data_IF_918233062014
#
_entry.id   IF_918233062014
#
_cell.length_a   1.000
_cell.length_b   1.000
_cell.length_c   1.000
_cell.angle_alpha   90.00
_cell.angle_beta   90.00
_cell.angle_gamma   90.00
#
_symmetry.space_group_name_H-M   'P 1'
#
loop_
_entity.id
_entity.type
_entity.pdbx_description
1 polymer ?
#
# COMPACT_ATOMS: atom_id res chain seq x y z
N UNK A 1 15.07 -4.03 3.29
CA UNK A 1 15.05 -4.42 2.30
C UNK A 1 13.60 -5.53 1.81
N UNK A 2 13.81 -6.59 2.80
CA UNK A 2 12.24 -7.22 2.50
C UNK A 2 11.01 -7.03 1.85
N UNK A 3 10.69 -5.92 2.90
CA UNK A 3 9.17 -5.54 2.39
C UNK A 3 9.80 -4.49 0.97
N UNK A 4 10.12 -3.64 0.52
CA UNK A 4 10.20 -2.75 -0.34
C UNK A 4 10.31 -3.83 -1.60
N UNK A 5 10.78 -4.98 -1.81
CA UNK A 5 11.03 -5.81 -2.83
C UNK A 5 9.21 -7.22 -2.58
N UNK A 6 8.73 -7.03 -2.08
CA UNK A 6 7.25 -7.74 -1.77
C UNK A 6 6.40 -7.14 -3.24
N UNK A 7 5.57 -8.07 -3.50
CA UNK A 7 4.88 -8.04 -4.84
C UNK A 7 3.36 -8.58 -4.52
N UNK A 8 3.00 -9.06 -3.17
CA UNK A 8 1.96 -9.85 -2.92
C UNK A 8 1.66 -9.60 -1.33
N UNK A 9 0.31 -9.05 -1.18
CA UNK A 9 0.28 -8.67 0.18
C UNK A 9 0.50 -9.82 1.47
N UNK A 10 0.11 -11.31 1.04
CA UNK A 10 0.84 -12.34 1.78
C UNK A 10 2.42 -12.48 2.13
N UNK A 11 3.21 -11.99 1.52
CA UNK A 11 4.34 -11.40 1.45
C UNK A 11 4.69 -10.65 2.93
N UNK A 12 3.75 -9.85 2.63
CA UNK A 12 4.02 -8.87 3.60
C UNK A 12 3.23 -8.93 4.72
N UNK A 13 2.34 -10.02 5.12
CA UNK A 13 1.72 -10.30 6.38
C UNK A 13 2.55 -10.90 7.19
N UNK A 14 2.93 -12.60 6.08
CA UNK A 14 4.12 -13.52 6.66
C UNK A 14 5.21 -12.62 7.70
N UNK A 15 5.68 -11.50 6.79
CA UNK A 15 6.86 -10.77 6.91
C UNK A 15 6.53 -10.18 8.56
N UNK A 16 5.63 -9.53 8.60
CA UNK A 16 5.06 -8.96 10.16
C UNK A 16 4.33 -10.55 11.41
N UNK A 17 3.90 -11.32 10.84
CA UNK A 17 4.00 -12.59 11.65
C UNK A 17 5.16 -12.40 12.35
N UNK A 18 6.26 -13.19 11.77
CA UNK A 18 7.65 -13.14 11.69
C UNK A 18 8.56 -12.17 12.90
N UNK A 19 8.16 -10.75 12.49
CA UNK A 19 8.67 -9.90 13.07
C UNK A 19 7.67 -9.89 14.50
N UNK A 20 6.37 -10.29 14.67
CA UNK A 20 5.94 -9.57 16.00
C UNK A 20 6.40 -10.74 16.74
N UNK A 21 6.12 -12.35 15.97
CA UNK A 21 7.11 -13.08 16.80
C UNK A 21 8.38 -12.93 17.57
N UNK A 22 9.14 -12.63 16.82
CA UNK A 22 10.75 -12.15 17.34
C UNK A 22 10.88 -10.96 18.17
N UNK A 23 9.86 -9.83 17.73
CA UNK A 23 10.08 -8.87 18.55
C UNK A 23 8.85 -8.20 19.63
N UNK A 24 7.60 -8.99 19.75
CA UNK A 24 6.49 -9.19 20.33
C UNK A 24 6.09 -7.46 19.50
N UNK A 25 4.95 -6.55 20.15
CA UNK A 25 4.15 -5.82 19.27
C UNK A 25 4.77 -4.89 18.82
N UNK A 26 4.88 -4.41 17.49
CA UNK A 26 5.28 -3.67 16.97
C UNK A 26 4.75 -2.07 17.57
N UNK A 27 5.45 -1.22 17.98
CA UNK A 27 5.39 0.40 17.94
C UNK A 27 4.30 0.96 16.70
N UNK A 28 4.17 1.79 17.00
CA UNK A 28 2.53 2.66 15.38
C UNK A 28 3.31 2.97 14.45
N UNK A 29 4.78 3.42 14.40
CA UNK A 29 5.44 4.03 13.41
C UNK A 29 5.86 2.05 12.69
N UNK A 30 6.25 1.00 13.41
CA UNK A 30 6.23 0.22 12.53
C UNK A 30 4.69 -0.63 11.87
N UNK A 31 4.48 -0.49 12.71
CA UNK A 31 2.83 -0.90 12.31
C UNK A 31 2.10 -0.06 10.15
N UNK A 32 2.91 1.62 10.73
CA UNK A 32 2.37 2.22 9.45
C UNK A 32 3.49 2.09 8.32
N UNK A 33 4.66 1.41 8.77
CA UNK A 33 5.51 1.41 7.81
C UNK A 33 4.96 -0.34 6.81
N UNK A 34 4.41 -1.30 7.74
CA UNK A 34 3.55 -2.41 7.04
C UNK A 34 2.72 -1.90 5.94
N UNK A 35 1.21 -1.14 6.92
CA UNK A 35 0.41 -0.51 6.02
C UNK A 35 0.52 -0.01 5.09
N UNK A 36 1.82 0.89 4.87
CA UNK A 36 2.04 1.91 3.96
C UNK A 36 2.54 0.79 2.83
N UNK A 37 3.26 -0.07 3.26
CA UNK A 37 3.58 -1.13 2.05
C UNK A 37 2.81 -2.04 1.55
N UNK A 38 1.79 -2.78 2.47
CA UNK A 38 0.63 -3.24 1.99
C UNK A 38 -0.16 -2.40 0.90
N UNK A 39 -0.36 -1.10 1.18
CA UNK A 39 -0.91 -0.11 0.65
C UNK A 39 -0.58 0.06 -1.13
N UNK A 40 0.95 0.00 -0.73
CA UNK A 40 1.97 -0.32 -2.33
C UNK A 40 2.11 -0.98 -3.07
N UNK A 41 1.93 -2.13 -2.57
CA UNK A 41 1.56 -3.72 -3.20
C UNK A 41 0.10 -3.96 -3.67
N UNK A 42 -0.85 -3.37 -2.98
CA UNK A 42 -2.82 -3.51 -3.17
C UNK A 42 -2.78 -2.38 -4.39
N UNK A 43 -1.84 -1.05 -4.66
CA UNK A 43 -2.20 -0.56 -5.59
C UNK A 43 -1.49 -0.69 -7.02
N UNK A 44 -0.48 -1.45 -6.59
CA UNK A 44 0.22 -1.77 -8.01
C UNK A 44 -0.41 -1.89 -9.09
N UNK A 45 -1.73 -3.65 -8.64
CA UNK A 45 -2.26 -3.87 -10.31
C UNK A 45 -3.48 -2.38 -10.46
N UNK A 46 -3.54 -1.64 -9.77
CA UNK A 46 -4.49 -0.72 -10.32
C UNK A 46 -3.64 0.37 -11.01
N UNK A 47 -2.58 0.23 -11.07
CA UNK A 47 -1.40 1.02 -12.34
C UNK A 47 -1.40 2.34 -11.41
N UNK A 48 -1.47 2.52 -10.09
CA UNK A 48 -1.39 3.70 -9.45
C UNK A 48 0.38 3.99 -9.42
N UNK A 49 1.18 5.06 -9.36
CA UNK A 49 2.40 5.10 -9.64
C UNK A 49 3.08 6.11 -8.60
N UNK A 50 1.72 6.84 -7.50
CA UNK A 50 2.22 7.58 -6.69
C UNK A 50 0.54 7.66 -5.90
N UNK A 51 1.04 8.19 -4.46
CA UNK A 51 0.21 8.44 -3.51
C UNK A 51 0.77 9.58 -2.67
N UNK A 52 0.05 10.96 -3.07
CA UNK A 52 0.48 11.87 -1.97
C UNK A 52 -0.77 12.40 -0.80
N UNK A 53 -0.33 12.16 0.09
CA UNK A 53 -1.32 12.45 1.25
C UNK A 53 -1.50 14.02 1.82
N UNK A 54 -1.70 14.85 1.77
CA UNK A 54 -1.92 15.76 2.52
C UNK A 54 -2.85 15.96 3.04
N UNK A 55 -2.74 16.94 5.08
CA UNK A 55 -4.15 16.78 5.40
C UNK A 55 -5.52 16.93 4.81
N UNK A 56 -5.62 17.60 3.73
CA UNK A 56 -7.25 18.10 3.10
C UNK A 56 -7.69 17.37 1.99
N UNK A 57 -6.13 16.63 1.27
CA UNK A 57 -6.33 16.44 0.00
C UNK A 57 -5.18 14.78 -0.18
N UNK A 58 -5.68 13.66 -0.72
CA UNK A 58 -5.24 12.78 -1.26
C UNK A 58 -5.41 12.72 -2.79
N UNK A 59 -4.06 12.58 -3.51
CA UNK A 59 -3.70 12.83 -4.70
C UNK A 59 -2.86 11.58 -4.95
N UNK A 60 -4.08 10.65 -5.64
CA UNK A 60 -3.42 9.34 -6.39
C UNK A 60 -3.26 9.48 -8.14
N UNK A 61 -2.18 9.14 -8.34
CA UNK A 61 -1.47 9.42 -9.55
C UNK A 61 -1.00 7.99 -10.01
N UNK A 62 -1.72 7.90 -11.45
CA UNK A 62 -2.12 6.67 -12.16
C UNK A 62 -1.36 6.40 -13.39
N UNK A 63 -0.61 5.46 -13.53
CA UNK A 63 0.17 5.30 -14.95
C UNK A 63 -0.75 6.08 -16.33
N UNK A 64 -0.33 6.36 -17.09
CA UNK A 64 -1.05 6.40 -18.75
C UNK A 64 -1.49 5.19 -19.07
N UNK A 65 -3.00 5.15 -19.31
CA UNK A 65 -4.41 4.08 -19.75
C UNK A 65 -4.11 3.01 -18.42
N UNK A 66 -4.38 3.48 -17.14
CA UNK A 66 -4.69 2.85 -16.32
C UNK A 66 -5.50 1.50 -16.35
N UNK A 67 -5.34 0.18 -15.95
CA UNK A 67 -6.17 -0.53 -15.69
C UNK A 67 -7.68 -0.39 -15.00
N UNK A 68 -8.12 0.41 -14.95
CA UNK A 68 -9.32 1.16 -14.03
C UNK A 68 -10.58 1.57 -14.87
N UNK A 69 -11.54 1.55 -15.09
CA UNK A 69 -12.80 1.54 -15.20
C UNK A 69 -13.08 3.57 -14.86
N UNK A 70 -12.24 4.08 -15.58
CA UNK A 70 -13.14 5.41 -14.98
C UNK A 70 -13.84 5.70 -14.86
N UNK A 71 -15.48 5.02 -15.12
CA UNK A 71 -16.42 5.44 -14.41
C UNK A 71 -16.93 5.32 -12.76
N UNK A 72 -16.33 3.86 -12.36
CA UNK A 72 -15.69 3.65 -11.14
C UNK A 72 -15.10 4.39 -10.21
N UNK A 73 -14.19 5.38 -11.21
CA UNK A 73 -13.85 6.44 -9.94
C UNK A 73 -14.81 7.72 -10.11
N UNK A 74 -15.56 7.66 -11.08
CA UNK A 74 -16.49 8.81 -10.81
C UNK A 74 -17.63 8.77 -10.00
N UNK A 75 -17.98 7.03 -9.90
CA UNK A 75 -18.67 6.79 -9.01
C UNK A 75 -18.40 7.15 -7.43
N UNK A 76 -17.18 7.70 -7.41
CA UNK A 76 -16.62 7.49 -5.80
C UNK A 76 -16.64 9.26 -5.40
N UNK A 77 -17.38 10.15 -6.08
CA UNK A 77 -17.37 11.60 -5.90
C UNK A 77 -18.25 12.09 -5.28
#
# INVERSE_FOLDING_TARGET
>A
KRLATAEKPEQIDAMLEEITDRFGKLPTQGQTLFDLHRLRVLAKPYGVIKVDAAPSIININFRPNPPIDPMRVIELV
#
